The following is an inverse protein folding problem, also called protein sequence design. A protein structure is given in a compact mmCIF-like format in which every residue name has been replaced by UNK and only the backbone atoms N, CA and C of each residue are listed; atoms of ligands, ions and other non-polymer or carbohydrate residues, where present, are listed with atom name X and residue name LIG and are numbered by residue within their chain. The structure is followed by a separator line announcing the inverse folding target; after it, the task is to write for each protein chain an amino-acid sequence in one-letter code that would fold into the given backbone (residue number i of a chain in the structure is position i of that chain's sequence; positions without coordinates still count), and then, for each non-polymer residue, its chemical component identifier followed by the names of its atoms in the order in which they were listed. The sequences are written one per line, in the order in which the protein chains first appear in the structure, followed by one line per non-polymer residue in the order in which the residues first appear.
data_IF_147051249584
#
_entry.id   IF_147051249584
#
_cell.length_a   1.000
_cell.length_b   1.000
_cell.length_c   1.000
_cell.angle_alpha   90.00
_cell.angle_beta   90.00
_cell.angle_gamma   90.00
#
_symmetry.space_group_name_H-M   'P 1'
#
loop_
_entity.id
_entity.type
_entity.pdbx_description
1 polymer ?
#
# COMPACT_ATOMS: atom_id res chain seq x y z
N UNK A 1 -2.40 -11.92 1.82
CA UNK A 1 -2.02 -11.73 3.35
C UNK A 1 -1.12 -13.19 4.10
N UNK A 2 -2.15 -13.94 3.48
CA UNK A 2 -1.51 -15.69 4.50
C UNK A 2 -0.26 -15.67 3.97
N UNK A 3 0.80 -15.08 3.34
CA UNK A 3 2.44 -15.70 3.11
C UNK A 3 3.28 -14.52 4.11
N UNK A 4 2.59 -13.70 5.10
CA UNK A 4 3.42 -12.63 5.58
C UNK A 4 4.29 -13.34 6.58
N UNK A 5 4.78 -13.70 6.89
CA UNK A 5 5.86 -13.62 8.24
C UNK A 5 6.03 -13.18 9.08
N UNK A 6 5.09 -12.51 9.79
CA UNK A 6 4.40 -11.68 11.19
C UNK A 6 5.51 -11.87 12.33
N UNK A 7 6.39 -13.15 12.46
CA UNK A 7 7.71 -13.41 13.22
C UNK A 7 8.60 -12.88 13.44
N UNK A 8 8.84 -12.53 12.07
CA UNK A 8 9.83 -11.66 10.86
C UNK A 8 10.06 -10.08 11.60
N UNK A 9 8.79 -9.51 11.88
CA UNK A 9 8.60 -8.06 12.62
C UNK A 9 7.59 -7.94 13.71
N UNK A 10 8.08 -8.39 14.77
CA UNK A 10 7.56 -8.48 15.84
C UNK A 10 6.85 -7.10 16.18
N UNK A 11 7.56 -5.89 15.97
CA UNK A 11 6.56 -4.56 16.52
C UNK A 11 5.65 -4.45 15.68
N UNK A 12 5.07 -5.05 14.70
CA UNK A 12 3.80 -5.04 13.76
C UNK A 12 2.70 -5.79 14.17
N UNK A 13 1.43 -4.49 14.40
CA UNK A 13 0.30 -5.32 15.30
C UNK A 13 -0.16 -5.98 14.13
N UNK A 14 -0.37 -7.05 14.22
CA UNK A 14 -1.12 -8.05 13.02
C UNK A 14 -2.41 -7.79 12.72
N UNK A 15 -3.36 -7.44 13.93
CA UNK A 15 -4.89 -7.08 14.06
C UNK A 15 -5.12 -6.02 13.44
N UNK A 16 -4.02 -4.82 13.11
CA UNK A 16 -4.08 -4.15 12.67
C UNK A 16 -4.35 -3.99 11.26
N UNK A 17 -3.17 -4.78 10.33
CA UNK A 17 -2.96 -5.37 9.42
C UNK A 17 -3.79 -6.11 8.84
N UNK A 18 -4.82 -7.16 9.24
CA UNK A 18 -6.06 -7.83 9.13
C UNK A 18 -7.24 -7.06 8.96
N UNK A 19 -7.34 -5.86 9.91
CA UNK A 19 -8.43 -4.94 9.70
C UNK A 19 -7.74 -4.42 8.67
N UNK A 20 -6.64 -3.30 8.40
CA UNK A 20 -6.71 -3.09 6.83
C UNK A 20 -6.81 -4.22 5.71
N UNK A 21 -6.65 -5.30 5.95
CA UNK A 21 -6.76 -6.49 4.97
C UNK A 21 -8.07 -6.44 4.17
N UNK A 22 -9.51 -6.23 5.26
CA UNK A 22 -10.77 -6.02 5.12
C UNK A 22 -11.02 -4.50 4.52
N UNK A 23 -10.32 -3.82 3.73
CA UNK A 23 -10.68 -2.83 3.16
C UNK A 23 -10.95 -2.07 3.70
N UNK A 24 -11.46 -1.86 5.23
CA UNK A 24 -12.16 -0.79 6.11
C UNK A 24 -11.20 0.83 5.98
N UNK A 25 -10.23 0.77 5.30
CA UNK A 25 -9.22 2.22 5.05
C UNK A 25 -10.29 2.76 3.95
N UNK A 26 -10.49 1.93 3.16
CA UNK A 26 -11.25 2.47 1.85
C UNK A 26 -12.45 2.82 1.82
N UNK A 27 -13.22 2.76 3.00
CA UNK A 27 -14.63 3.52 3.19
C UNK A 27 -14.12 4.49 4.49
N UNK A 28 -13.23 4.74 5.44
CA UNK A 28 -12.92 6.00 5.62
C UNK A 28 -12.03 7.09 5.02
N UNK A 29 -11.88 6.78 4.02
CA UNK A 29 -11.08 7.39 2.98
C UNK A 29 -9.61 7.76 3.86
N UNK A 30 -9.16 6.84 4.39
CA UNK A 30 -7.76 7.20 5.18
C UNK A 30 -6.67 6.66 4.09
N UNK A 31 -5.43 7.21 4.10
CA UNK A 31 -4.45 6.49 3.74
C UNK A 31 -3.45 5.82 4.75
N UNK A 32 -3.06 4.57 4.47
CA UNK A 32 -2.36 4.11 5.08
C UNK A 32 -0.90 3.87 5.01
N UNK A 33 0.21 4.62 5.79
CA UNK A 33 1.31 4.64 5.53
C UNK A 33 2.47 3.47 6.66
N UNK A 34 2.95 2.76 6.19
CA UNK A 34 4.16 1.86 6.57
C UNK A 34 5.67 2.35 6.57
N UNK A 35 6.08 2.86 7.59
CA UNK A 35 7.19 3.31 8.57
C UNK A 35 7.97 2.03 8.92
N UNK A 36 9.31 2.20 8.88
CA UNK A 36 10.45 1.15 9.32
C UNK A 36 11.69 0.79 8.38
N UNK A 37 12.64 0.72 9.03
CA UNK A 37 13.96 0.27 8.17
C UNK A 37 14.19 -0.32 7.07
N UNK A 38 14.71 -0.07 6.10
CA UNK A 38 14.98 -1.23 4.91
C UNK A 38 14.90 -2.51 4.94
N UNK A 39 14.29 -3.40 4.26
CA UNK A 39 14.26 -4.88 4.09
C UNK A 39 13.05 -5.48 5.44
N UNK A 40 12.57 -4.31 6.00
CA UNK A 40 11.63 -5.08 7.21
C UNK A 40 10.31 -5.19 6.21
N UNK A 41 10.16 -5.68 4.77
CA UNK A 41 8.31 -6.19 3.99
C UNK A 41 7.45 -5.00 4.08
N UNK A 42 7.85 -3.74 4.00
CA UNK A 42 6.93 -2.78 3.79
C UNK A 42 6.19 -2.94 2.44
N UNK A 43 7.23 -3.05 1.62
CA UNK A 43 7.19 -2.98 0.25
C UNK A 43 5.87 -4.32 -0.10
N UNK A 44 6.44 -5.54 0.58
CA UNK A 44 5.52 -6.55 0.38
C UNK A 44 4.47 -6.89 1.35
N UNK A 45 3.70 -5.92 2.18
CA UNK A 45 2.37 -5.77 3.25
C UNK A 45 2.15 -4.61 2.04
N UNK A 46 2.49 -4.10 1.35
CA UNK A 46 1.87 -2.76 0.79
C UNK A 46 1.00 -3.44 -0.57
N UNK A 47 1.71 -4.43 -1.35
CA UNK A 47 1.64 -5.34 -2.56
C UNK A 47 0.19 -6.71 -2.18
N UNK A 48 0.11 -7.05 -0.91
CA UNK A 48 -0.66 -7.74 0.18
C UNK A 48 -1.75 -7.19 0.30
N UNK A 49 -1.89 -5.97 0.52
CA UNK A 49 -3.04 -4.71 0.80
C UNK A 49 -3.75 -4.33 -0.65
N UNK A 50 -2.59 -4.25 -1.56
CA UNK A 50 -2.98 -4.01 -3.02
C UNK A 50 -3.68 -4.83 -3.34
N UNK A 51 -3.09 -6.20 -2.96
CA UNK A 51 -3.89 -7.65 -3.86
C UNK A 51 -5.55 -7.99 -2.97
N UNK A 52 -5.50 -7.50 -2.31
CA UNK A 52 -6.67 -8.13 -0.96
C UNK A 52 -7.75 -7.01 -1.44
N UNK A 53 -7.37 -5.43 -1.51
CA UNK A 53 -8.48 -4.51 -2.37
C UNK A 53 -8.59 -4.77 -3.79
N UNK A 54 -7.94 -5.51 -4.46
CA UNK A 54 -8.05 -5.79 -6.20
C UNK A 54 -9.10 -6.88 -5.48
N UNK A 55 -9.00 -8.05 -4.91
CA UNK A 55 -10.33 -9.12 -4.74
C UNK A 55 -11.42 -8.53 -4.36
N UNK A 56 -11.61 -7.10 -3.81
CA UNK A 56 -13.02 -6.90 -3.20
C UNK A 56 -13.28 -5.67 -4.22
N UNK A 57 -12.51 -5.77 -5.36
CA UNK A 57 -13.19 -5.37 -6.97
C UNK A 57 -12.55 -3.59 -7.11
N UNK A 58 -11.56 -3.02 -6.52
CA UNK A 58 -11.33 -1.90 -6.36
C UNK A 58 -10.63 -2.05 -7.49
N UNK A 59 -10.45 -0.77 -7.87
CA UNK A 59 -8.70 -0.32 -8.93
C UNK A 59 -7.64 0.16 -8.34
N UNK A 60 -6.59 -0.95 -8.69
CA UNK A 60 -5.46 -0.68 -7.68
C UNK A 60 -4.40 -0.02 -9.08
N UNK A 61 -3.26 0.39 -7.97
CA UNK A 61 -1.97 0.90 -9.12
C UNK A 61 -0.99 0.52 -8.08
N UNK A 62 -0.24 0.56 -8.34
CA UNK A 62 0.85 0.16 -7.88
C UNK A 62 2.49 1.20 -8.51
N UNK A 63 3.49 1.84 -7.91
CA UNK A 63 3.91 2.50 -8.51
C UNK A 63 5.21 2.77 -7.58
N UNK A 64 6.57 3.50 -7.86
CA UNK A 64 7.46 3.70 -6.79
C UNK A 64 6.77 5.35 -6.94
N UNK A 65 7.62 5.87 -5.80
CA UNK A 65 6.86 6.93 -5.43
C UNK A 65 7.91 8.22 -6.46
N UNK A 66 8.95 7.72 -7.22
CA UNK A 66 9.68 8.68 -7.57
C UNK A 66 9.23 8.15 -9.25
N UNK A 67 8.90 7.68 -10.04
CA UNK A 67 7.79 7.42 -10.63
C UNK A 67 6.97 8.66 -10.86
N UNK A 68 5.87 7.95 -9.71
CA UNK A 68 4.66 8.80 -9.24
C UNK A 68 5.06 10.37 -9.69
N UNK A 69 6.35 10.84 -9.17
CA UNK A 69 6.32 12.45 -8.98
C UNK A 69 6.63 12.81 -10.57
N UNK A 70 7.55 11.96 -11.14
CA UNK A 70 8.43 12.26 -12.54
C UNK A 70 6.85 12.19 -13.63
N UNK A 71 5.82 10.98 -13.52
CA UNK A 71 4.39 11.29 -14.17
C UNK A 71 3.74 12.80 -13.56
N UNK A 72 3.56 12.97 -12.85
CA UNK A 72 2.81 14.66 -12.20
C UNK A 72 3.22 15.50 -12.68
N UNK A 73 4.94 15.93 -12.56
CA UNK A 73 5.72 16.41 -13.57
C UNK A 73 5.16 16.61 -14.60
N UNK A 74 5.42 15.62 -15.42
CA UNK A 74 4.65 15.61 -16.81
C UNK A 74 4.08 16.06 -17.09
N UNK A 75 2.79 15.31 -16.64
CA UNK A 75 1.12 15.90 -16.92
C UNK A 75 1.34 17.11 -16.91
N UNK A 76 1.69 17.82 -15.49
CA UNK A 76 2.01 19.22 -15.64
C UNK A 76 2.35 20.12 -16.86
N UNK A 77 3.56 19.82 -17.04
CA UNK A 77 4.20 20.50 -17.89
C UNK A 77 3.58 20.37 -19.07
N UNK A 78 2.67 19.30 -19.76
CA UNK A 78 2.21 18.98 -20.89
C UNK A 78 0.58 19.96 -20.86
N UNK A 79 0.28 20.51 -19.87
CA UNK A 79 -1.07 20.61 -19.59
C UNK A 79 -2.36 19.65 -19.67
N UNK A 80 -1.87 18.35 -19.39
CA UNK A 80 -2.79 17.26 -19.95
C UNK A 80 -3.55 17.37 -18.33
N UNK A 81 -4.54 17.99 -18.04
CA UNK A 81 -5.54 18.25 -16.99
C UNK A 81 -7.11 18.12 -17.53
#
# INVERSE_FOLDING_TARGET
MSQFDYSAQPGLDKRLIEELAVGRFLYDARSVVLLGPPGVGKTHLAIGLGVMTAELGHKVYFTTAIDMARRLTKAVAENIF
#
